data_IF_454029192735
#
_entry.id   IF_454029192735
#
_cell.length_a   1.000
_cell.length_b   1.000
_cell.length_c   1.000
_cell.angle_alpha   90.00
_cell.angle_beta   90.00
_cell.angle_gamma   90.00
#
_symmetry.space_group_name_H-M   'P 1'
#
loop_
_entity.id
_entity.type
_entity.pdbx_description
1 polymer ?
#
# COMPACT_ATOMS: atom_id res chain seq x y z
N UNK A 1 25.98 16.77 -47.97
CA UNK A 1 27.17 16.10 -47.36
C UNK A 1 27.47 17.25 -46.54
N UNK A 2 26.77 16.98 -45.22
CA UNK A 2 27.12 18.03 -43.99
C UNK A 2 27.53 17.37 -43.20
N UNK A 3 28.71 17.19 -42.05
CA UNK A 3 29.10 16.81 -41.07
C UNK A 3 28.71 16.87 -39.92
N UNK A 4 27.74 16.50 -38.78
CA UNK A 4 27.88 16.44 -37.52
C UNK A 4 29.20 17.02 -36.71
N UNK A 5 28.65 17.23 -35.11
CA UNK A 5 29.48 17.29 -34.25
C UNK A 5 28.36 16.66 -33.06
N UNK A 6 28.61 15.57 -32.71
CA UNK A 6 27.89 14.83 -32.14
C UNK A 6 28.82 15.11 -30.66
N UNK A 7 28.10 16.24 -29.34
CA UNK A 7 28.36 16.34 -28.01
C UNK A 7 27.74 15.27 -26.90
N UNK A 8 28.17 14.25 -27.07
CA UNK A 8 27.92 13.18 -25.63
C UNK A 8 27.85 14.14 -23.93
N UNK A 9 27.03 14.73 -23.52
CA UNK A 9 27.12 14.69 -22.01
C UNK A 9 26.89 13.79 -21.49
N UNK A 10 27.29 12.58 -21.37
CA UNK A 10 27.20 11.36 -20.07
C UNK A 10 27.31 12.23 -18.79
N UNK A 11 26.36 12.49 -18.28
CA UNK A 11 26.16 12.64 -16.62
C UNK A 11 25.75 11.48 -15.88
N UNK A 12 26.83 10.62 -15.95
CA UNK A 12 26.85 9.84 -14.42
C UNK A 12 26.32 10.24 -13.45
N UNK A 13 25.21 9.69 -13.00
CA UNK A 13 25.20 10.22 -11.43
C UNK A 13 24.62 8.63 -11.05
N UNK A 14 25.21 8.37 -10.04
CA UNK A 14 25.53 7.21 -9.06
C UNK A 14 24.29 8.16 -8.18
N UNK A 15 23.34 7.67 -8.17
CA UNK A 15 22.58 7.79 -7.11
C UNK A 15 21.41 6.28 -6.79
N UNK A 16 22.45 5.74 -5.94
CA UNK A 16 21.46 4.25 -5.22
C UNK A 16 21.68 5.24 -4.04
N UNK A 17 20.48 5.13 -3.70
CA UNK A 17 19.72 6.28 -2.66
C UNK A 17 19.10 5.32 -1.97
N UNK A 18 19.14 5.45 -0.83
CA UNK A 18 18.72 4.55 0.49
C UNK A 18 17.28 4.41 0.25
N UNK A 19 17.15 3.35 -0.15
CA UNK A 19 15.36 2.01 -0.28
C UNK A 19 15.19 1.82 0.32
N UNK A 20 14.13 1.66 1.17
CA UNK A 20 13.20 0.66 1.64
C UNK A 20 12.27 -0.01 0.92
N UNK A 21 13.54 -1.15 0.43
CA UNK A 21 12.70 -2.68 -0.59
C UNK A 21 12.50 -3.57 0.60
N UNK A 22 10.88 -3.90 0.46
CA UNK A 22 10.72 -5.11 1.11
C UNK A 22 11.76 -6.14 0.54
N UNK A 23 11.71 -7.27 1.37
CA UNK A 23 12.27 -8.40 0.40
C UNK A 23 11.00 -9.26 0.59
N UNK A 24 10.26 -9.89 -0.74
CA UNK A 24 8.77 -9.75 -1.49
C UNK A 24 9.16 -11.77 -0.71
N UNK A 25 10.05 -12.41 -0.39
CA UNK A 25 10.72 -13.32 0.37
C UNK A 25 10.06 -13.33 1.98
N UNK A 26 9.57 -12.08 2.43
CA UNK A 26 8.94 -12.04 3.58
C UNK A 26 7.36 -12.12 3.76
N UNK A 27 6.60 -12.20 2.90
CA UNK A 27 5.15 -12.03 2.76
C UNK A 27 4.85 -13.68 2.17
N UNK A 28 4.20 -14.23 3.53
CA UNK A 28 3.53 -15.68 3.40
C UNK A 28 2.45 -15.48 2.35
N UNK A 29 2.72 -16.95 1.22
CA UNK A 29 1.36 -17.08 0.24
C UNK A 29 0.24 -17.23 1.30
N UNK A 30 -1.07 -17.18 0.24
CA UNK A 30 -2.42 -17.09 1.32
C UNK A 30 -2.52 -16.41 2.17
N UNK A 31 -1.84 -15.14 2.29
CA UNK A 31 -1.53 -13.85 3.08
C UNK A 31 -2.28 -12.75 2.84
N UNK A 32 -3.12 -12.42 3.69
CA UNK A 32 -3.36 -10.50 3.40
C UNK A 32 -2.70 -9.91 4.31
N UNK A 33 -2.25 -8.55 3.71
CA UNK A 33 -1.58 -7.59 5.03
C UNK A 33 -1.90 -6.43 4.55
N UNK A 34 -2.15 -5.54 5.87
CA UNK A 34 -2.29 -3.88 5.60
C UNK A 34 -0.85 -3.31 5.67
N UNK A 35 -0.72 -2.38 4.46
CA UNK A 35 0.30 -2.32 4.03
C UNK A 35 0.26 -0.49 4.46
N UNK A 36 0.86 0.50 5.02
CA UNK A 36 1.14 1.84 5.42
C UNK A 36 2.37 2.31 4.96
N UNK A 37 2.17 4.09 4.10
CA UNK A 37 3.14 4.64 4.02
C UNK A 37 2.89 5.68 4.14
N UNK A 38 4.15 6.49 4.87
CA UNK A 38 4.02 8.07 5.25
C UNK A 38 3.67 9.18 4.17
N UNK A 39 3.02 10.14 4.56
CA UNK A 39 2.39 11.11 3.96
C UNK A 39 3.07 12.01 4.66
N UNK A 40 3.06 13.32 3.68
CA UNK A 40 3.76 15.15 4.11
C UNK A 40 3.52 15.87 5.12
N UNK A 41 1.77 15.07 5.36
CA UNK A 41 1.13 15.74 6.15
C UNK A 41 0.88 14.89 7.82
N UNK A 42 1.73 13.89 7.94
CA UNK A 42 1.69 13.43 9.00
C UNK A 42 0.82 11.97 9.12
N UNK A 43 0.01 11.47 8.24
CA UNK A 43 -0.94 11.13 8.29
C UNK A 43 -0.33 9.61 7.31
N UNK A 44 -1.32 8.37 6.79
CA UNK A 44 -0.92 7.91 6.54
C UNK A 44 -1.66 7.49 5.23
N UNK A 45 -1.00 6.61 3.78
CA UNK A 45 -1.69 6.25 3.12
C UNK A 45 -1.70 4.37 3.22
N UNK A 46 -2.78 3.89 3.16
CA UNK A 46 -3.37 2.75 3.73
C UNK A 46 -3.90 2.19 2.85
N UNK A 47 -2.80 0.86 2.14
CA UNK A 47 -3.45 -0.35 1.10
C UNK A 47 -3.57 -1.40 1.60
N UNK A 48 -4.46 -2.52 0.95
CA UNK A 48 -4.12 -3.74 1.49
C UNK A 48 -3.49 -4.38 0.22
N UNK A 49 -2.80 -5.43 0.76
CA UNK A 49 -2.10 -6.83 -0.33
C UNK A 49 -2.17 -8.28 -0.25
N UNK A 50 -2.83 -8.40 -1.13
CA UNK A 50 -3.07 -9.91 -1.05
C UNK A 50 -2.06 -10.99 -1.54
N UNK A 51 -1.49 -11.78 -0.79
CA UNK A 51 -0.62 -13.11 -1.35
C UNK A 51 -1.60 -14.32 -1.80
N UNK A 52 -1.76 -14.72 -3.04
CA UNK A 52 -1.69 -15.93 -3.18
C UNK A 52 -1.11 -17.12 -2.97
N UNK A 53 -1.72 -18.12 -3.28
CA UNK A 53 -1.12 -19.68 -2.69
C UNK A 53 0.65 -19.48 -3.95
N UNK A 54 0.46 -19.42 -5.07
CA UNK A 54 1.51 -19.09 -5.63
C UNK A 54 2.34 -18.42 -4.70
N UNK A 55 2.16 -17.39 -4.42
CA UNK A 55 2.68 -16.05 -3.60
C UNK A 55 2.80 -14.85 -4.57
N UNK A 56 2.11 -14.86 -5.97
CA UNK A 56 2.03 -13.86 -6.40
C UNK A 56 1.28 -12.19 -5.42
N UNK A 57 1.50 -11.39 -5.64
CA UNK A 57 1.28 -9.95 -4.88
C UNK A 57 0.50 -9.40 -5.17
N UNK A 58 -0.92 -9.13 -5.44
CA UNK A 58 -1.64 -8.01 -5.74
C UNK A 58 -2.20 -6.46 -4.23
N UNK A 59 -1.23 -5.56 -4.65
CA UNK A 59 -1.46 -4.59 -4.29
C UNK A 59 -3.60 -4.23 -4.61
N UNK A 60 -4.12 -3.66 -3.31
CA UNK A 60 -5.70 -2.90 -3.29
C UNK A 60 -5.12 -1.55 -3.04
N UNK A 61 -5.58 -0.45 -3.88
CA UNK A 61 -5.65 0.83 -3.02
C UNK A 61 -6.96 1.60 -3.41
N UNK A 62 -7.16 2.08 -2.52
CA UNK A 62 -7.68 4.02 -3.27
C UNK A 62 -7.18 4.93 -3.24
N UNK A 63 -6.45 5.18 -4.23
CA UNK A 63 -5.70 6.41 -4.45
C UNK A 63 -6.17 7.57 -4.61
N UNK A 64 -5.27 8.48 -4.85
CA UNK A 64 -5.11 9.74 -5.82
C UNK A 64 -4.75 9.50 -7.61
N UNK A 65 -5.72 10.25 -8.38
CA UNK A 65 -5.54 9.80 -9.34
C UNK A 65 -5.50 11.12 -10.45
N UNK A 66 -4.22 11.47 -11.14
CA UNK A 66 -4.37 12.98 -11.70
C UNK A 66 -4.69 12.26 -13.20
N UNK A 67 -5.72 13.42 -13.67
CA UNK A 67 -5.90 13.14 -15.12
C UNK A 67 -7.13 12.66 -15.86
N UNK A 68 -7.75 12.26 -14.76
CA UNK A 68 -9.40 12.08 -14.49
C UNK A 68 -10.47 13.34 -14.19
N UNK A 69 -11.59 12.86 -14.31
CA UNK A 69 -12.82 13.97 -13.68
C UNK A 69 -12.74 13.64 -12.11
N UNK A 70 -12.46 12.29 -12.01
CA UNK A 70 -12.25 12.47 -9.86
C UNK A 70 -11.11 12.16 -9.88
N UNK A 71 -10.89 12.68 -8.36
CA UNK A 71 -9.32 13.00 -7.81
C UNK A 71 -9.42 11.65 -7.10
N UNK A 72 -9.89 10.82 -6.68
CA UNK A 72 -9.39 9.43 -6.23
C UNK A 72 -10.32 8.27 -7.31
N UNK A 73 -9.34 6.80 -6.76
CA UNK A 73 -9.98 6.05 -7.87
C UNK A 73 -9.39 4.41 -7.21
N UNK A 74 -10.04 3.65 -7.63
CA UNK A 74 -10.35 2.58 -6.48
C UNK A 74 -8.88 2.10 -8.19
N UNK A 75 -7.90 1.32 -7.65
CA UNK A 75 -6.77 0.49 -8.45
C UNK A 75 -6.47 -1.07 -7.80
N UNK A 76 -5.92 -1.93 -8.69
CA UNK A 76 -5.39 -3.33 -8.00
C UNK A 76 -3.93 -3.25 -8.97
N UNK A 77 -3.01 -3.56 -8.59
CA UNK A 77 -1.73 -3.68 -9.37
C UNK A 77 -0.80 -5.08 -8.62
N UNK A 78 -0.45 -5.87 -9.62
CA UNK A 78 0.06 -7.22 -9.42
C UNK A 78 1.60 -6.62 -9.53
N UNK A 79 2.30 -7.04 -8.56
CA UNK A 79 3.63 -6.83 -7.84
C UNK A 79 4.80 -7.98 -8.54
N UNK A 80 5.31 -8.28 -9.12
CA UNK A 80 6.47 -9.36 -9.48
C UNK A 80 7.10 -9.19 -8.45
N UNK A 81 7.58 -9.94 -7.76
CA UNK A 81 8.72 -10.18 -6.78
C UNK A 81 9.89 -9.68 -7.26
N UNK A 82 10.45 -9.56 -8.72
CA UNK A 82 11.44 -9.55 -9.09
C UNK A 82 12.20 -8.14 -9.06
N UNK A 83 10.93 -7.13 -9.48
CA UNK A 83 10.66 -5.67 -9.50
C UNK A 83 11.34 -5.28 -8.41
N UNK A 84 12.35 -3.99 -8.55
CA UNK A 84 12.82 -3.75 -8.05
C UNK A 84 11.60 -1.91 -7.96
N UNK A 85 10.47 -2.23 -7.93
CA UNK A 85 9.36 -1.32 -7.82
C UNK A 85 8.57 -1.00 -6.85
N UNK A 86 9.42 -1.45 -5.97
CA UNK A 86 9.28 -0.56 -4.24
C UNK A 86 10.76 0.49 -4.46
N UNK A 87 11.59 0.96 -5.36
CA UNK A 87 12.39 1.59 -5.19
C UNK A 87 11.46 2.89 -5.68
N UNK A 88 11.21 3.55 -4.58
CA UNK A 88 10.16 4.74 -4.44
C UNK A 88 9.11 4.94 -3.77
N UNK A 89 8.55 3.49 -3.03
CA UNK A 89 7.25 3.44 -1.84
C UNK A 89 7.82 3.71 -0.87
N UNK A 90 7.94 4.61 0.37
CA UNK A 90 8.16 4.50 1.39
C UNK A 90 7.37 3.53 1.89
N UNK A 91 7.20 2.53 2.51
CA UNK A 91 6.52 1.59 2.97
C UNK A 91 7.16 1.56 4.98
N UNK A 92 6.12 1.60 5.32
CA UNK A 92 6.45 1.78 6.85
C UNK A 92 6.33 0.33 7.54
N UNK A 93 5.43 -0.45 7.15
CA UNK A 93 5.28 -1.71 7.40
C UNK A 93 4.25 -2.77 6.74
N UNK A 94 4.15 -4.27 7.25
CA UNK A 94 3.45 -4.93 6.46
C UNK A 94 2.49 -5.30 7.84
N UNK A 95 1.24 -5.25 7.87
CA UNK A 95 0.32 -6.37 9.05
C UNK A 95 -0.28 -7.49 8.62
N UNK A 96 -0.21 -8.52 8.78
CA UNK A 96 -0.47 -9.45 8.11
C UNK A 96 -2.08 -9.60 9.32
N UNK A 97 -2.57 -9.92 8.55
CA UNK A 97 -4.31 -10.37 9.01
C UNK A 97 -4.71 -11.30 9.49
N UNK A 98 -4.69 -11.78 10.47
CA UNK A 98 -5.21 -13.33 11.24
C UNK A 98 -6.53 -13.33 10.96
N UNK A 99 -6.67 -14.88 10.93
CA UNK A 99 -8.01 -14.99 10.46
C UNK A 99 -8.49 -15.11 9.15
N UNK A 100 -7.47 -14.66 8.04
CA UNK A 100 -7.83 -14.65 6.52
C UNK A 100 -8.13 -15.97 6.18
N UNK A 101 -8.75 -16.13 5.15
CA UNK A 101 -9.39 -17.63 4.72
C UNK A 101 -9.11 -17.07 3.11
N UNK A 102 -8.19 -17.42 2.32
CA UNK A 102 -7.67 -17.37 0.84
C UNK A 102 -9.29 -17.40 0.14
N UNK A 103 -9.62 -16.25 -0.80
CA UNK A 103 -10.60 -16.46 -1.78
C UNK A 103 -10.00 -16.01 -2.88
N UNK A 104 -10.82 -16.86 -4.04
CA UNK A 104 -10.21 -16.19 -5.51
C UNK A 104 -9.85 -14.97 -5.81
N UNK A 105 -9.30 -14.88 -6.22
CA UNK A 105 -8.92 -13.51 -7.03
C UNK A 105 -10.10 -12.55 -7.48
N UNK A 106 -10.78 -12.79 -8.07
CA UNK A 106 -11.49 -11.83 -9.00
C UNK A 106 -12.62 -11.77 -8.02
N UNK A 107 -13.01 -12.31 -7.09
CA UNK A 107 -14.21 -12.24 -5.85
C UNK A 107 -13.28 -11.07 -5.33
N UNK A 108 -12.55 -11.29 -4.66
CA UNK A 108 -11.31 -10.14 -4.24
C UNK A 108 -11.32 -8.83 -4.36
N UNK A 109 -11.03 -9.21 -6.07
CA UNK A 109 -11.12 -7.54 -6.50
C UNK A 109 -12.45 -7.10 -6.58
N UNK A 110 -13.61 -7.88 -6.76
CA UNK A 110 -14.99 -7.35 -6.80
C UNK A 110 -15.31 -6.68 -5.37
N UNK A 111 -15.04 -7.20 -4.92
CA UNK A 111 -15.22 -6.50 -3.04
C UNK A 111 -14.46 -5.47 -2.92
N UNK A 112 -13.43 -5.00 -3.49
CA UNK A 112 -12.79 -4.19 -3.02
C UNK A 112 -13.05 -2.91 -3.82
N UNK A 113 -13.80 -3.28 -5.09
CA UNK A 113 -14.17 -2.47 -6.04
C UNK A 113 -15.54 -1.53 -5.80
N UNK A 114 -16.38 -2.39 -5.12
CA UNK A 114 -17.52 -2.03 -4.73
C UNK A 114 -17.72 -1.19 -3.82
N UNK A 115 -16.72 -1.08 -3.03
CA UNK A 115 -16.67 -0.15 -1.76
C UNK A 115 -17.19 1.14 -1.62
N UNK A 116 -16.04 1.72 -3.30
CA UNK A 116 -16.56 2.76 -3.02
C UNK A 116 -17.12 2.89 -4.84
N UNK A 117 -18.13 3.21 -4.95
CA UNK A 117 -18.48 2.97 -6.39
C UNK A 117 -18.81 4.57 -7.69
N UNK A 118 -17.68 5.39 -6.31
CA UNK A 118 -17.80 6.50 -7.26
C UNK A 118 -16.51 7.62 -6.31
N UNK A 119 -16.22 8.95 -6.89
CA UNK A 119 -16.11 9.41 -6.39
C UNK A 119 -16.07 11.07 -6.73
N UNK A 120 -15.99 12.07 -5.88
CA UNK A 120 -15.82 13.71 -6.25
C UNK A 120 -14.52 13.86 -6.79
N UNK A 121 -15.02 15.40 -7.23
CA UNK A 121 -14.37 16.19 -8.25
C UNK A 121 -12.49 16.58 -7.48
N UNK A 122 -12.89 16.54 -6.16
CA UNK A 122 -11.80 16.90 -5.35
C UNK A 122 -11.28 16.20 -4.42
N UNK A 123 -10.25 16.53 -3.71
CA UNK A 123 -9.41 15.26 -2.80
C UNK A 123 -10.42 15.68 -1.50
N UNK A 124 -10.42 17.24 -1.15
CA UNK A 124 -11.17 17.88 -0.40
C UNK A 124 -12.59 18.08 -0.25
N UNK A 125 -13.24 17.22 -1.18
CA UNK A 125 -15.15 16.86 -1.46
C UNK A 125 -14.81 15.25 -0.88
N UNK A 126 -13.91 14.68 -1.32
CA UNK A 126 -13.59 13.31 -0.69
C UNK A 126 -13.74 13.27 1.03
N UNK A 127 -13.19 13.80 1.18
CA UNK A 127 -12.43 14.16 2.61
C UNK A 127 -14.16 14.57 3.32
N UNK A 128 -14.37 15.42 2.82
CA UNK A 128 -15.78 16.30 3.65
C UNK A 128 -16.61 15.09 3.50
N UNK A 129 -16.77 13.67 2.99
CA UNK A 129 -17.49 13.03 2.80
C UNK A 129 -17.36 11.57 3.19
N UNK A 130 -16.01 11.80 4.14
CA UNK A 130 -15.57 10.32 4.18
C UNK A 130 -14.71 9.16 3.27
N UNK A 131 -14.85 9.57 2.41
CA UNK A 131 -14.01 8.93 1.09
C UNK A 131 -13.04 9.15 1.42
N UNK A 132 -11.83 8.07 1.95
CA UNK A 132 -10.29 7.71 2.28
C UNK A 132 -9.97 6.59 1.80
N UNK A 133 -8.08 6.28 1.42
CA UNK A 133 -8.00 5.24 1.50
C UNK A 133 -8.28 4.41 2.91
N UNK A 134 -8.09 5.35 4.19
CA UNK A 134 -8.17 4.33 5.50
C UNK A 134 -9.85 4.20 5.51
N UNK A 135 -10.61 4.64 5.15
CA UNK A 135 -12.20 4.45 5.04
C UNK A 135 -12.33 3.51 4.12
N UNK A 136 -11.96 3.49 2.62
CA UNK A 136 -12.03 2.43 1.76
C UNK A 136 -11.79 1.24 2.62
N UNK A 137 -10.69 1.02 2.88
CA UNK A 137 -10.03 -0.03 3.36
C UNK A 137 -10.61 -0.70 4.82
N UNK A 138 -10.89 0.39 5.81
CA UNK A 138 -11.84 -0.23 6.95
C UNK A 138 -13.35 -1.06 6.60
N UNK A 139 -14.29 -0.18 5.41
CA UNK A 139 -15.26 -0.83 5.19
C UNK A 139 -14.70 -2.38 4.20
N UNK A 140 -13.51 -2.53 3.24
CA UNK A 140 -13.05 -3.41 2.76
C UNK A 140 -13.27 -4.58 3.81
N UNK A 141 -12.59 -4.25 5.25
CA UNK A 141 -12.10 -5.29 5.57
C UNK A 141 -14.30 -5.44 6.65
N UNK A 142 -15.00 -4.89 6.80
CA UNK A 142 -15.97 -4.81 7.45
C UNK A 142 -16.79 -6.00 6.90
N UNK A 143 -16.72 -5.80 5.10
CA UNK A 143 -17.56 -6.70 4.36
C UNK A 143 -16.49 -8.06 5.16
N UNK A 144 -15.15 -8.27 4.59
CA UNK A 144 -14.40 -10.07 4.86
C UNK A 144 -14.72 -10.35 6.15
N UNK A 145 -15.18 -9.83 7.21
CA UNK A 145 -15.26 -9.89 8.52
C UNK A 145 -16.86 -10.59 8.68
N UNK A 146 -17.81 -9.83 8.05
CA UNK A 146 -19.15 -9.91 7.83
C UNK A 146 -19.20 -11.25 6.61
N UNK A 147 -18.87 -11.41 5.83
CA UNK A 147 -18.72 -12.19 4.62
C UNK A 147 -17.94 -13.89 5.49
N UNK A 148 -17.38 -13.57 6.38
CA UNK A 148 -16.66 -15.25 7.24
C UNK A 148 -15.63 -15.26 6.63
N UNK A 149 -14.76 -14.36 5.07
CA UNK A 149 -13.46 -14.18 4.94
C UNK A 149 -12.10 -14.31 5.90
N UNK A 150 -12.86 -13.19 6.94
CA UNK A 150 -11.62 -12.76 7.77
C UNK A 150 -12.37 -13.47 8.81
N UNK A 151 -12.14 -14.54 9.91
CA UNK A 151 -12.62 -15.33 11.00
C UNK A 151 -11.45 -14.41 12.45
N UNK A 152 -12.17 -13.72 13.16
CA UNK A 152 -11.45 -12.99 14.48
C UNK A 152 -12.35 -12.33 15.60
N UNK A 153 -11.70 -12.68 16.68
CA UNK A 153 -12.11 -12.21 17.75
C UNK A 153 -12.71 -10.87 18.24
N UNK A 154 -11.67 -9.61 17.90
CA UNK A 154 -11.46 -8.61 17.35
C UNK A 154 -12.30 -7.35 16.63
N UNK A 155 -12.48 -6.34 16.72
CA UNK A 155 -13.41 -6.06 15.44
C UNK A 155 -12.45 -4.92 14.16
N UNK A 156 -13.25 -4.26 13.75
CA UNK A 156 -12.63 -3.86 12.82
C UNK A 156 -11.99 -2.42 12.91
N UNK A 157 -11.86 -1.78 14.32
CA UNK A 157 -12.27 -0.41 15.01
C UNK A 157 -10.64 -1.26 15.71
N UNK A 158 -10.47 -2.24 16.41
CA UNK A 158 -9.19 -2.29 16.91
C UNK A 158 -8.24 -2.84 16.07
N UNK A 159 -8.37 -3.22 14.61
CA UNK A 159 -7.67 -3.25 13.52
C UNK A 159 -6.75 -1.98 13.19
N UNK A 160 -8.42 -1.02 12.98
CA UNK A 160 -7.67 0.75 12.60
C UNK A 160 -6.61 0.58 13.70
N UNK A 161 -6.96 0.40 15.18
CA UNK A 161 -6.73 1.09 16.14
C UNK A 161 -5.31 0.79 16.90
N UNK A 162 -4.53 -0.56 16.30
CA UNK A 162 -3.80 -1.26 16.34
C UNK A 162 -2.47 -1.10 15.05
N UNK A 163 -3.27 -0.82 13.69
CA UNK A 163 -2.50 -0.16 12.43
C UNK A 163 -1.85 1.14 13.07
N UNK A 164 -2.90 2.16 13.24
CA UNK A 164 -2.80 3.88 13.40
C UNK A 164 -1.53 3.62 14.51
N UNK A 165 -1.30 2.89 15.43
CA UNK A 165 -0.86 2.66 16.50
C UNK A 165 0.80 2.40 16.27
N UNK A 166 0.99 1.26 15.67
CA UNK A 166 1.88 0.60 15.08
C UNK A 166 2.90 1.37 14.26
N UNK A 167 1.94 1.93 13.11
CA UNK A 167 2.38 2.81 11.86
C UNK A 167 2.82 4.35 12.66
N UNK A 168 2.70 4.89 13.70
CA UNK A 168 3.02 6.25 14.07
C UNK A 168 4.19 5.85 14.75
N UNK A 169 4.64 4.50 15.40
CA UNK A 169 5.82 3.70 16.40
C UNK A 169 6.68 3.48 14.98
N UNK A 170 6.48 2.90 13.86
CA UNK A 170 7.58 2.68 12.68
C UNK A 170 8.09 3.90 11.78
N UNK A 171 6.51 5.05 11.62
CA UNK A 171 7.71 6.31 11.11
C UNK A 171 8.75 6.88 12.15
N UNK A 172 8.62 6.80 12.97
CA UNK A 172 9.76 7.24 13.74
C UNK A 172 11.07 6.62 13.56
N UNK A 173 10.72 5.25 13.76
CA UNK A 173 12.05 4.78 12.91
C UNK A 173 12.80 4.60 12.12
N UNK A 174 11.65 4.71 10.91
CA UNK A 174 11.84 4.96 9.58
C UNK A 174 12.21 6.54 9.60
N UNK A 175 12.17 7.78 9.57
CA UNK A 175 12.75 8.88 9.46
C UNK A 175 14.07 8.86 10.35
N UNK A 176 14.13 8.34 11.66
CA UNK A 176 15.25 8.03 12.34
C UNK A 176 16.37 7.31 11.10
N UNK A 177 15.90 6.49 10.69
CA UNK A 177 16.59 6.06 9.74
C UNK A 177 17.02 6.56 8.46
N UNK A 178 16.07 7.29 7.57
CA UNK A 178 16.19 8.27 6.58
C UNK A 178 17.07 9.31 7.08
N UNK A 179 16.79 9.94 8.03
CA UNK A 179 18.06 11.08 8.66
C UNK A 179 19.33 10.65 8.69
N UNK A 180 19.48 9.72 9.53
CA UNK A 180 20.77 8.84 9.43
C UNK A 180 21.53 8.19 8.21
N UNK A 181 21.09 8.16 6.80
CA UNK A 181 21.10 7.77 5.28
C UNK A 181 21.24 5.82 5.76
N UNK A 182 20.53 5.38 7.04
CA UNK A 182 20.51 4.26 6.68
C UNK A 182 19.63 3.31 6.08
N UNK A 183 19.77 2.37 5.70
CA UNK A 183 18.60 1.33 5.07
C UNK A 183 17.55 0.93 6.05
N UNK A 184 16.34 1.31 5.39
CA UNK A 184 14.93 0.50 6.91
C UNK A 184 14.16 -0.02 5.86
N UNK A 185 14.07 -1.28 6.26
CA UNK A 185 13.65 -2.31 6.10
C UNK A 185 12.47 -2.72 6.94
N UNK A 186 11.44 -2.25 5.92
CA UNK A 186 9.99 -2.47 6.46
C UNK A 186 9.52 -3.82 7.02
N UNK A 187 9.53 -4.16 8.67
CA UNK A 187 8.37 -4.98 9.15
C UNK A 187 7.77 -5.88 8.71
N UNK A 188 7.37 -7.39 8.90
CA UNK A 188 6.20 -7.73 8.72
C UNK A 188 6.06 -7.78 10.31
N UNK A 189 4.57 -7.58 10.73
CA UNK A 189 3.80 -7.26 11.94
C UNK A 189 2.96 -8.40 11.54
N UNK A 190 2.31 -9.23 12.89
CA UNK A 190 0.98 -10.06 12.72
C UNK A 190 -0.55 -9.04 14.01
N UNK A 191 -1.48 -9.58 13.28
CA UNK A 191 -2.61 -8.56 13.88
C UNK A 191 -3.38 -10.11 14.03
#
# INVERSE_FOLDING_TARGET
MVMSPARSNDIRQTHDRSQAGLKPDRLAPGSLYIVTQPLINGRFHWSLLSVDLNGSITQYQWHEYHGGRTAEKYSAQHIERTSSIYNGINVLAYFKIGGYRHIDQDHFDECCREVFKWSYGTVQENRAHDITPKTWLLRVLDQFVTGGVIVRFDTVQDLEYAVATLSRYKERQFLEAFLKQQPYIAPVMEL
#
